data_IF_580157857604
#
_entry.id   IF_580157857604
#
_cell.length_a   1.000
_cell.length_b   1.000
_cell.length_c   1.000
_cell.angle_alpha   90.00
_cell.angle_beta   90.00
_cell.angle_gamma   90.00
#
_symmetry.space_group_name_H-M   'P 1'
#
loop_
_entity.id
_entity.type
_entity.pdbx_description
1 polymer ?
#
# COMPACT_ATOMS: atom_id res chain seq x y z
N UNK A 1 1.23 7.96 -11.83
CA UNK A 1 1.59 10.23 -12.02
C UNK A 1 0.71 10.73 -11.29
N UNK A 2 -0.73 10.30 -10.93
CA UNK A 2 -1.66 11.42 -10.10
C UNK A 2 -0.99 10.86 -8.73
N UNK A 3 -0.76 9.67 -8.21
CA UNK A 3 -0.61 9.12 -6.79
C UNK A 3 1.34 9.30 -6.68
N UNK A 4 2.02 9.33 -7.59
CA UNK A 4 3.36 9.46 -7.31
C UNK A 4 3.78 11.01 -7.41
N UNK A 5 2.86 11.66 -8.00
CA UNK A 5 3.34 13.37 -7.51
C UNK A 5 2.50 13.87 -6.19
N UNK A 6 1.43 13.58 -6.09
CA UNK A 6 0.69 14.03 -4.46
C UNK A 6 0.73 12.99 -3.62
N UNK A 7 1.29 11.49 -3.48
CA UNK A 7 1.51 10.59 -2.79
C UNK A 7 -0.08 9.82 -2.68
N UNK A 8 -1.15 10.00 -3.12
CA UNK A 8 -2.34 9.24 -3.01
C UNK A 8 -3.08 9.81 -4.23
N UNK A 9 -4.34 8.86 -4.55
CA UNK A 9 -5.17 9.75 -5.54
C UNK A 9 -6.38 9.90 -4.97
N UNK A 10 -5.53 11.88 -4.63
CA UNK A 10 -6.94 12.39 -4.39
C UNK A 10 -8.09 13.36 -5.16
N UNK A 11 -9.06 13.40 -4.83
CA UNK A 11 -10.23 13.62 -5.61
C UNK A 11 -10.35 14.50 -6.92
N UNK A 12 -9.32 15.46 -6.20
CA UNK A 12 -8.66 16.62 -7.56
C UNK A 12 -8.08 15.38 -8.84
N UNK A 13 -7.18 14.60 -8.32
CA UNK A 13 -5.92 13.79 -9.20
C UNK A 13 -7.48 13.16 -10.03
N UNK A 14 -8.37 12.23 -9.39
CA UNK A 14 -9.66 11.49 -10.11
C UNK A 14 -9.86 12.52 -10.97
N UNK A 15 -10.45 13.68 -10.64
CA UNK A 15 -11.05 14.85 -11.92
C UNK A 15 -10.41 14.59 -12.55
N UNK A 16 -8.74 15.33 -12.45
CA UNK A 16 -7.83 15.31 -13.53
C UNK A 16 -8.22 14.42 -14.54
N UNK A 17 -7.81 13.26 -14.28
CA UNK A 17 -7.75 11.81 -15.06
C UNK A 17 -8.72 12.02 -15.97
N UNK A 18 -10.06 12.22 -15.12
CA UNK A 18 -11.40 12.04 -15.87
C UNK A 18 -11.78 12.97 -17.13
N UNK A 19 -11.24 14.58 -17.22
CA UNK A 19 -10.88 15.21 -17.75
C UNK A 19 -10.17 15.37 -19.27
N UNK A 20 -9.03 14.35 -18.48
CA UNK A 20 -7.79 14.27 -19.50
C UNK A 20 -7.78 13.26 -20.75
N UNK A 21 -8.52 12.00 -19.97
CA UNK A 21 -8.79 10.87 -20.78
C UNK A 21 -10.13 10.67 -21.69
N UNK A 22 -10.98 11.56 -21.50
CA UNK A 22 -12.61 12.22 -21.78
C UNK A 22 -13.54 10.76 -21.28
N UNK A 23 -13.17 10.74 -20.25
CA UNK A 23 -14.20 10.09 -19.04
C UNK A 23 -14.88 10.47 -17.86
N UNK A 24 -15.71 9.46 -17.48
CA UNK A 24 -16.61 10.28 -15.96
C UNK A 24 -15.62 9.71 -15.24
N UNK A 25 -15.59 10.63 -13.90
CA UNK A 25 -15.31 10.56 -12.80
C UNK A 25 -15.89 9.05 -11.63
N UNK A 26 -17.07 8.66 -12.26
CA UNK A 26 -17.45 7.17 -11.74
C UNK A 26 -16.78 6.08 -12.07
N UNK A 27 -16.00 6.17 -13.68
CA UNK A 27 -15.62 5.34 -14.07
C UNK A 27 -13.66 5.00 -13.38
N UNK A 28 -13.29 6.73 -13.62
CA UNK A 28 -11.65 6.64 -12.96
C UNK A 28 -11.83 6.17 -10.96
N UNK A 29 -12.95 6.90 -10.67
CA UNK A 29 -13.36 5.77 -9.23
C UNK A 29 -13.72 4.58 -8.99
N UNK A 30 -14.04 4.08 -9.96
CA UNK A 30 -14.32 2.85 -10.21
C UNK A 30 -12.64 1.90 -10.17
N UNK A 31 -12.13 2.07 -11.19
CA UNK A 31 -10.57 2.08 -11.03
C UNK A 31 -9.92 2.21 -10.08
N UNK A 32 -9.84 3.41 -9.41
CA UNK A 32 -9.31 4.05 -7.88
C UNK A 32 -9.75 3.24 -6.70
N UNK A 33 -10.59 2.70 -6.97
CA UNK A 33 -11.01 1.38 -5.87
C UNK A 33 -11.04 0.65 -5.84
N UNK A 34 -11.22 -0.16 -6.89
CA UNK A 34 -11.07 -1.25 -7.41
C UNK A 34 -9.39 -2.35 -6.97
N UNK A 35 -8.44 -1.14 -7.28
CA UNK A 35 -7.14 -2.03 -7.63
C UNK A 35 -7.06 -1.57 -6.19
N UNK A 36 -6.24 -1.85 -5.28
CA UNK A 36 -5.64 -1.93 -3.74
C UNK A 36 -4.56 -0.75 -3.75
N UNK A 37 -3.68 -1.07 -4.89
CA UNK A 37 -2.49 -0.22 -4.70
C UNK A 37 -2.94 1.45 -5.16
N UNK A 38 -3.62 1.91 -5.20
CA UNK A 38 -4.16 3.58 -5.49
C UNK A 38 -4.75 3.36 -4.13
N UNK A 39 -3.94 4.70 -3.30
CA UNK A 39 -4.36 4.75 -2.14
C UNK A 39 -4.86 5.99 -2.44
N UNK A 40 -6.54 6.33 -1.59
CA UNK A 40 -7.85 7.50 -1.87
C UNK A 40 -7.51 8.35 -0.63
N UNK A 41 -6.22 7.71 0.20
CA UNK A 41 -6.43 8.99 1.74
C UNK A 41 -4.50 9.64 1.33
N UNK A 42 -4.14 10.30 2.35
CA UNK A 42 -2.94 10.51 2.60
C UNK A 42 -1.92 9.27 3.39
N UNK A 43 -0.91 8.81 3.23
CA UNK A 43 0.06 7.51 3.93
C UNK A 43 1.25 8.76 4.16
N UNK A 44 1.90 7.56 4.61
CA UNK A 44 3.31 8.20 5.07
C UNK A 44 4.60 8.21 4.48
N UNK A 45 5.57 8.81 4.72
CA UNK A 45 6.66 8.33 3.43
C UNK A 45 6.60 7.21 3.12
N UNK A 46 7.00 6.00 3.55
CA UNK A 46 7.13 4.90 3.42
C UNK A 46 6.26 4.37 3.91
N UNK A 47 5.40 3.32 2.35
CA UNK A 47 4.75 2.03 2.38
C UNK A 47 5.44 1.23 3.16
N UNK A 48 5.36 0.35 4.19
CA UNK A 48 5.66 -1.07 4.54
C UNK A 48 4.99 -1.87 4.66
N UNK A 49 4.97 -2.93 3.80
CA UNK A 49 3.74 -3.71 3.35
C UNK A 49 4.30 -5.20 3.66
N UNK A 50 3.27 -6.02 4.63
CA UNK A 50 4.10 -7.51 4.83
C UNK A 50 3.57 -8.30 3.85
N UNK A 51 3.95 -9.24 3.17
CA UNK A 51 3.23 -10.48 2.84
C UNK A 51 2.89 -11.27 3.50
N UNK A 52 1.66 -11.41 3.73
CA UNK A 52 0.79 -12.62 4.66
C UNK A 52 -0.01 -14.09 4.04
N UNK A 53 0.64 -13.77 2.72
CA UNK A 53 -0.09 -15.15 2.14
C UNK A 53 0.64 -15.60 2.05
N UNK A 54 0.06 -17.34 2.08
CA UNK A 54 0.67 -18.87 2.45
C UNK A 54 2.15 -19.11 2.87
N UNK A 55 2.76 -18.96 1.86
CA UNK A 55 4.13 -19.20 2.04
C UNK A 55 4.90 -18.48 3.39
N UNK A 56 4.57 -17.02 2.96
CA UNK A 56 4.87 -15.97 3.74
C UNK A 56 4.84 -16.13 4.91
N UNK A 57 3.36 -16.65 5.27
CA UNK A 57 2.56 -16.93 6.50
C UNK A 57 3.68 -18.00 7.30
N UNK A 58 3.72 -19.38 6.87
CA UNK A 58 4.26 -20.06 6.84
C UNK A 58 5.65 -19.82 7.45
N UNK A 59 6.22 -19.04 6.76
CA UNK A 59 8.15 -18.30 7.00
C UNK A 59 7.95 -17.49 7.82
N UNK A 60 7.13 -17.00 8.61
CA UNK A 60 6.74 -16.24 9.68
C UNK A 60 6.41 -14.72 9.31
N UNK A 61 5.66 -14.42 8.03
CA UNK A 61 5.32 -12.97 7.77
C UNK A 61 4.24 -12.92 8.64
N UNK A 62 3.63 -13.47 9.39
CA UNK A 62 2.28 -12.65 10.27
C UNK A 62 2.75 -12.36 11.11
N UNK A 63 3.94 -13.23 11.75
CA UNK A 63 4.82 -13.08 13.58
C UNK A 63 5.49 -11.40 12.77
N UNK A 64 6.38 -11.33 11.61
CA UNK A 64 6.87 -10.00 11.02
C UNK A 64 6.04 -8.81 11.24
N UNK A 65 4.74 -8.79 10.88
CA UNK A 65 3.49 -7.99 10.65
C UNK A 65 3.48 -7.68 11.85
N UNK A 66 2.88 -8.89 12.83
CA UNK A 66 2.59 -8.17 13.96
C UNK A 66 3.55 -7.78 15.29
N UNK A 67 4.89 -8.21 15.17
CA UNK A 67 6.25 -7.18 16.08
C UNK A 67 6.12 -5.68 15.55
N UNK A 68 5.75 -5.69 14.06
CA UNK A 68 6.09 -4.21 13.52
C UNK A 68 5.14 -3.49 13.64
N UNK A 69 3.44 -3.52 14.25
CA UNK A 69 2.39 -3.50 14.64
C UNK A 69 3.08 -2.91 16.07
N UNK A 70 3.79 -3.86 16.93
CA UNK A 70 3.72 -3.49 18.15
C UNK A 70 4.74 -2.49 18.05
N UNK A 71 6.07 -2.18 17.41
CA UNK A 71 7.11 -1.80 17.67
C UNK A 71 6.49 -0.06 17.10
N UNK A 72 5.54 0.13 16.21
CA UNK A 72 5.15 0.65 15.47
C UNK A 72 3.92 1.44 16.04
N UNK A 73 3.51 1.33 17.01
CA UNK A 73 2.37 1.17 17.56
C UNK A 73 1.39 1.86 16.68
N UNK A 74 0.99 1.28 15.40
CA UNK A 74 -0.26 1.25 14.31
C UNK A 74 -0.99 0.03 14.30
N UNK A 75 -2.15 -0.20 13.54
CA UNK A 75 -2.61 -1.36 13.04
C UNK A 75 -2.32 -1.10 11.39
N UNK A 76 -3.33 -2.67 11.08
CA UNK A 76 -3.38 -2.58 9.15
C UNK A 76 -3.45 -1.27 8.37
N UNK A 77 -2.81 -0.94 7.44
CA UNK A 77 -3.62 0.17 6.81
C UNK A 77 -3.34 1.68 8.06
N UNK A 78 -2.92 1.49 8.61
CA UNK A 78 -2.37 2.96 9.73
C UNK A 78 -1.29 3.19 9.38
N UNK A 79 -1.15 4.71 10.21
CA UNK A 79 0.31 5.67 9.93
C UNK A 79 1.11 6.12 11.11
N UNK A 80 1.69 6.02 11.72
CA UNK A 80 2.76 6.44 12.42
C UNK A 80 2.27 7.91 12.78
N UNK A 81 2.30 8.67 14.19
CA UNK A 81 1.88 9.74 14.81
C UNK A 81 2.83 10.67 14.06
N UNK A 82 3.98 10.29 13.47
CA UNK A 82 5.06 11.41 12.83
C UNK A 82 4.50 11.16 11.67
N UNK A 83 3.95 10.53 10.47
CA UNK A 83 3.71 10.69 9.41
C UNK A 83 4.58 10.22 8.46
N UNK A 84 5.31 9.13 8.95
CA UNK A 84 6.34 8.75 8.37
C UNK A 84 5.69 7.17 7.44
N UNK A 85 5.55 6.48 8.58
CA UNK A 85 5.91 4.75 8.25
C UNK A 85 4.00 4.40 7.75
N UNK A 86 3.50 4.21 6.92
CA UNK A 86 2.35 3.30 6.80
C UNK A 86 2.52 1.89 6.98
N UNK A 87 1.68 1.04 7.88
CA UNK A 87 1.82 -0.39 7.84
C UNK A 87 0.92 -1.07 7.02
N UNK A 88 0.88 -2.08 6.37
CA UNK A 88 0.29 -2.82 5.87
C UNK A 88 0.32 -4.48 5.73
N UNK A 89 -0.85 -5.06 5.43
CA UNK A 89 -0.92 -6.38 5.34
C UNK A 89 -0.74 -6.24 3.05
N UNK A 90 0.02 -6.96 2.63
CA UNK A 90 -0.07 -7.05 0.82
C UNK A 90 -0.22 -8.39 1.36
N UNK A 91 -0.83 -8.64 -0.25
CA UNK A 91 -1.06 -10.19 -0.91
C UNK A 91 0.32 -10.57 -1.25
N UNK A 92 0.47 -11.65 -2.18
CA UNK A 92 1.59 -12.61 -2.68
C UNK A 92 2.16 -11.61 -3.45
N UNK A 93 3.41 -11.31 -3.93
CA UNK A 93 4.37 -10.45 -4.56
C UNK A 93 5.20 -11.47 -5.72
N UNK A 94 4.73 -12.37 -5.46
CA UNK A 94 5.43 -13.31 -6.05
C UNK A 94 7.25 -13.74 -5.64
N UNK A 95 7.68 -12.96 -5.08
CA UNK A 95 8.96 -12.99 -4.47
C UNK A 95 9.27 -14.32 -3.58
N UNK A 96 8.79 -15.43 -3.77
CA UNK A 96 8.15 -16.74 -3.04
C UNK A 96 9.83 -17.54 -2.15
N UNK A 97 10.61 -17.42 -2.90
CA UNK A 97 11.98 -18.09 -3.04
C UNK A 97 13.03 -16.99 -1.81
N UNK A 98 12.28 -15.96 -1.21
CA UNK A 98 13.15 -15.06 -1.02
C UNK A 98 11.59 -15.09 0.54
N UNK A 99 10.89 -15.66 0.53
CA UNK A 99 9.65 -15.59 1.68
C UNK A 99 10.89 -15.72 3.21
N UNK A 100 10.01 -14.33 4.08
CA UNK A 100 8.94 -14.03 4.09
C UNK A 100 9.69 -12.26 3.41
N UNK A 101 8.74 -12.41 2.54
CA UNK A 101 8.49 -10.52 1.47
C UNK A 101 8.17 -9.60 2.52
N UNK A 102 9.25 -8.55 2.28
CA UNK A 102 8.53 -7.14 3.08
C UNK A 102 8.67 -5.78 1.89
N UNK A 103 7.60 -5.50 1.49
CA UNK A 103 8.19 -4.34 0.67
C UNK A 103 8.22 -2.85 1.50
N UNK A 104 8.96 -2.40 0.26
CA UNK A 104 8.96 -0.64 1.40
C UNK A 104 9.17 -0.05 -0.37
N UNK A 105 7.70 1.26 -0.17
CA UNK A 105 7.69 1.66 -1.13
C UNK A 105 7.75 1.24 -3.13
N UNK A 106 7.41 -0.47 -2.87
CA UNK A 106 6.95 -1.15 -4.46
C UNK A 106 8.67 -1.75 -4.69
N UNK A 107 9.59 -1.51 -3.80
CA UNK A 107 11.03 -2.30 -3.58
C UNK A 107 10.48 -3.48 -2.83
N UNK A 108 10.85 -4.44 -3.02
CA UNK A 108 11.78 -5.67 -2.13
C UNK A 108 12.31 -6.02 -1.68
N UNK A 109 13.09 -5.93 -0.42
CA UNK A 109 14.22 -6.20 0.57
C UNK A 109 14.55 -7.53 0.41
N UNK A 110 15.62 -7.42 0.61
CA UNK A 110 15.93 -9.63 0.72
C UNK A 110 17.21 -9.16 2.09
#
# INVERSE_FOLDING_TARGET
LVQSEEGYVSRTGMAFCAETLDLTTAEVTAVATFYSMYRRRPSGDYQVGVCTNTLCAVMGGDAIFDTLKEHLGVGNNETTDDGKVTLEHIECNAACDFAPVVMVNWEFFD
#
